data_IF_479937294272
#
_entry.id   IF_479937294272
#
_cell.length_a   1.000
_cell.length_b   1.000
_cell.length_c   1.000
_cell.angle_alpha   90.00
_cell.angle_beta   90.00
_cell.angle_gamma   90.00
#
_symmetry.space_group_name_H-M   'P 1'
#
loop_
_entity.id
_entity.type
_entity.pdbx_description
1 polymer ?
#
# COMPACT_ATOMS: atom_id res chain seq x y z
N UNK A 1 10.66 -1.90 24.87
CA UNK A 1 9.90 -2.18 24.12
C UNK A 1 10.36 -1.68 22.67
N UNK A 2 10.51 -2.60 22.14
CA UNK A 2 10.85 -1.84 20.36
C UNK A 2 9.51 -2.43 19.61
N UNK A 3 8.98 -1.27 19.01
CA UNK A 3 7.87 -1.43 18.26
C UNK A 3 8.68 -2.42 16.67
N UNK A 4 7.79 -3.14 15.93
CA UNK A 4 7.98 -3.68 15.21
C UNK A 4 7.24 -2.71 13.54
N UNK A 5 7.97 -2.84 12.43
CA UNK A 5 7.72 -2.05 11.42
C UNK A 5 7.77 -3.44 10.61
N UNK A 6 6.70 -3.37 9.42
CA UNK A 6 7.22 -4.54 8.64
C UNK A 6 6.49 -3.46 7.12
N UNK A 7 7.51 -4.11 6.17
CA UNK A 7 6.98 -3.67 4.26
C UNK A 7 7.46 -4.47 3.56
N UNK A 8 7.13 -4.62 2.25
CA UNK A 8 7.35 -5.51 1.29
C UNK A 8 6.16 -6.50 0.58
N UNK A 9 5.78 -5.38 -0.38
CA UNK A 9 4.38 -6.02 -1.10
C UNK A 9 3.53 -6.63 -0.36
N UNK A 10 3.05 -5.55 1.08
CA UNK A 10 2.15 -5.15 1.47
C UNK A 10 0.64 -4.99 0.09
N UNK A 11 -0.25 -5.72 -0.30
CA UNK A 11 -1.03 -5.11 -1.23
C UNK A 11 -2.31 -5.42 -0.66
N UNK A 12 -2.83 -6.03 -0.13
CA UNK A 12 -4.32 -6.59 0.82
C UNK A 12 -4.11 -6.71 2.09
N UNK A 13 -5.62 -6.43 2.96
CA UNK A 13 -5.77 -6.59 4.08
C UNK A 13 -5.83 -7.52 4.68
N UNK A 14 -5.64 -9.00 3.72
CA UNK A 14 -4.96 -10.24 3.97
C UNK A 14 -3.72 -10.07 4.63
N UNK A 15 -2.91 -9.22 3.64
CA UNK A 15 -1.45 -9.21 3.99
C UNK A 15 -0.81 -8.59 5.39
N UNK A 16 -1.78 -8.06 5.46
CA UNK A 16 -1.41 -6.53 6.68
C UNK A 16 -2.43 -7.79 8.10
N UNK A 17 -3.01 -8.50 7.65
CA UNK A 17 -3.26 -9.27 9.12
C UNK A 17 -2.48 -10.49 9.34
N UNK A 18 -2.17 -11.46 7.81
CA UNK A 18 -0.93 -11.96 8.39
C UNK A 18 0.51 -11.49 9.34
N UNK A 19 1.17 -10.27 8.35
CA UNK A 19 2.26 -9.69 9.17
C UNK A 19 1.83 -9.23 10.76
N UNK A 20 0.25 -9.05 11.18
CA UNK A 20 0.32 -8.79 12.47
C UNK A 20 0.01 -10.25 13.09
N UNK A 21 -0.24 -10.85 12.67
CA UNK A 21 0.10 -12.61 13.28
C UNK A 21 1.42 -12.81 14.25
N UNK A 22 1.74 -12.38 12.97
CA UNK A 22 3.90 -12.12 13.01
C UNK A 22 4.28 -11.69 14.01
N UNK A 23 3.53 -10.95 14.67
CA UNK A 23 4.39 -9.75 15.20
C UNK A 23 4.37 -8.20 14.87
N UNK A 24 4.17 -8.13 13.77
CA UNK A 24 4.08 -6.41 13.31
C UNK A 24 3.23 -5.92 13.89
N UNK A 25 3.36 -4.47 14.34
CA UNK A 25 2.96 -3.63 14.48
C UNK A 25 2.78 -2.27 13.75
N UNK A 26 3.32 -2.35 13.06
CA UNK A 26 3.12 -1.01 11.77
C UNK A 26 3.64 -1.61 10.53
N UNK A 27 2.84 -0.54 9.92
CA UNK A 27 3.17 -1.51 8.13
C UNK A 27 3.11 -0.46 7.67
N UNK A 28 4.46 -0.28 6.70
CA UNK A 28 4.65 0.15 5.12
C UNK A 28 4.26 -0.52 3.98
N UNK A 29 3.48 0.81 3.14
CA UNK A 29 3.11 0.43 2.01
C UNK A 29 3.92 1.53 1.24
N UNK A 30 4.17 1.05 -0.34
CA UNK A 30 4.56 1.93 -1.46
C UNK A 30 3.86 1.47 -2.39
N UNK A 31 4.17 -0.21 -3.15
CA UNK A 31 4.14 -0.39 -4.33
C UNK A 31 2.55 -0.68 -4.67
N UNK A 32 1.60 -0.93 -3.72
CA UNK A 32 0.44 -1.07 -3.63
C UNK A 32 -0.36 0.30 -4.31
N UNK A 33 -0.27 1.39 -3.29
CA UNK A 33 -0.52 2.61 -3.72
C UNK A 33 0.17 3.66 -4.96
N UNK A 34 1.34 2.86 -5.29
CA UNK A 34 1.48 3.55 -6.36
C UNK A 34 1.15 2.97 -7.48
N UNK A 35 0.10 1.72 -7.47
CA UNK A 35 -0.47 1.09 -8.34
C UNK A 35 -1.57 1.73 -8.58
N UNK A 36 -2.56 2.16 -7.47
CA UNK A 36 -3.66 2.82 -7.71
C UNK A 36 -3.63 4.02 -8.04
N UNK A 37 -2.38 4.88 -8.59
CA UNK A 37 -2.02 6.33 -8.60
C UNK A 37 -1.89 5.40 -10.37
N UNK A 38 -1.58 4.95 -11.06
CA UNK A 38 -0.99 4.34 -12.10
C UNK A 38 -0.32 3.26 -12.58
N UNK A 39 0.65 3.20 -11.47
CA UNK A 39 1.91 2.57 -12.00
C UNK A 39 1.77 1.36 -12.27
N UNK A 40 2.40 0.89 -13.36
CA UNK A 40 2.75 -0.53 -14.50
C UNK A 40 4.00 -1.24 -13.84
N UNK A 41 4.24 -0.92 -12.57
CA UNK A 41 5.66 -1.53 -12.46
C UNK A 41 7.04 -1.40 -12.91
N UNK A 42 7.63 -0.90 -14.05
CA UNK A 42 8.36 -0.63 -14.73
C UNK A 42 9.82 -0.36 -14.38
N UNK A 43 9.48 -0.92 -12.91
CA UNK A 43 11.13 -0.24 -12.28
C UNK A 43 12.01 0.45 -12.49
N UNK A 44 11.61 1.57 -13.65
CA UNK A 44 12.52 2.64 -13.81
C UNK A 44 12.61 3.95 -13.12
N UNK A 45 12.11 3.69 -11.75
CA UNK A 45 11.92 4.79 -10.74
C UNK A 45 13.39 5.83 -10.53
N UNK A 46 14.02 4.86 -11.16
CA UNK A 46 15.62 5.73 -10.53
C UNK A 46 16.23 6.24 -11.70
N UNK A 47 15.56 6.48 -13.25
CA UNK A 47 15.91 6.70 -14.47
C UNK A 47 15.52 7.86 -14.81
N UNK A 48 14.63 8.63 -13.92
CA UNK A 48 13.63 9.63 -14.41
C UNK A 48 12.98 9.37 -15.99
N UNK A 49 12.58 8.41 -16.11
CA UNK A 49 11.65 7.29 -17.49
C UNK A 49 10.44 6.90 -17.04
N UNK A 50 10.22 7.26 -15.96
CA UNK A 50 8.40 6.68 -15.77
C UNK A 50 8.04 7.11 -16.58
N UNK A 51 7.08 6.05 -17.14
CA UNK A 51 5.83 6.09 -18.60
C UNK A 51 4.80 6.70 -18.14
N UNK A 52 4.51 6.09 -16.71
CA UNK A 52 3.07 6.89 -16.36
C UNK A 52 3.21 7.87 -15.45
N UNK A 53 4.11 8.64 -15.53
CA UNK A 53 4.88 10.29 -15.04
C UNK A 53 4.73 10.39 -13.59
N UNK A 54 5.11 9.42 -12.74
CA UNK A 54 5.54 9.22 -11.29
C UNK A 54 6.44 10.13 -11.20
N UNK A 55 7.65 9.15 -11.14
CA UNK A 55 8.57 9.20 -10.87
C UNK A 55 9.57 10.07 -12.10
N UNK A 56 9.12 11.16 -12.23
CA UNK A 56 9.76 11.80 -13.60
C UNK A 56 9.77 13.07 -13.07
N UNK A 57 10.75 14.05 -13.43
CA UNK A 57 10.81 15.17 -13.70
C UNK A 57 10.12 16.05 -15.42
N UNK A 58 10.26 15.13 -16.31
CA UNK A 58 10.01 15.27 -17.58
C UNK A 58 8.83 15.93 -17.80
N UNK A 59 8.71 17.18 -18.32
CA UNK A 59 7.06 17.28 -18.64
C UNK A 59 6.59 16.78 -19.53
N UNK A 60 7.38 15.86 -20.67
CA UNK A 60 6.09 15.18 -21.62
C UNK A 60 5.50 13.68 -20.75
N UNK A 61 6.62 13.66 -20.19
CA UNK A 61 6.55 12.26 -19.37
C UNK A 61 4.84 12.37 -18.05
N UNK A 62 5.59 13.24 -17.23
CA UNK A 62 4.40 13.78 -16.23
C UNK A 62 2.86 14.07 -16.96
N UNK A 63 2.92 14.40 -18.42
CA UNK A 63 1.57 14.50 -18.75
C UNK A 63 0.66 13.23 -18.88
N UNK A 64 1.32 12.15 -18.86
CA UNK A 64 0.43 10.90 -18.73
C UNK A 64 -0.11 9.81 -16.98
N UNK A 65 0.54 11.36 -16.44
CA UNK A 65 0.48 10.81 -14.76
C UNK A 65 -1.41 11.25 -14.70
N UNK A 66 -2.19 10.37 -14.60
CA UNK A 66 -3.85 10.28 -13.92
C UNK A 66 -3.96 9.76 -12.66
N UNK A 67 -3.22 9.66 -11.81
CA UNK A 67 -3.07 9.19 -10.57
C UNK A 67 -4.00 10.55 -9.36
N UNK A 68 -4.99 10.13 -8.85
CA UNK A 68 -5.80 10.85 -7.65
C UNK A 68 -5.75 10.58 -6.37
N UNK A 69 -5.33 11.18 -5.45
CA UNK A 69 -5.27 11.49 -3.84
C UNK A 69 -6.75 10.53 -3.43
N UNK A 70 -7.91 10.81 -3.81
CA UNK A 70 -9.09 9.52 -3.86
C UNK A 70 -8.79 9.00 -4.30
N UNK A 71 -8.22 7.97 -5.04
CA UNK A 71 -7.86 7.05 -5.55
C UNK A 71 -6.53 5.86 -4.24
N UNK A 72 -5.97 6.66 -3.55
CA UNK A 72 -4.92 6.32 -2.34
C UNK A 72 -5.74 6.30 -1.62
N UNK A 73 -6.82 7.10 -1.47
CA UNK A 73 -7.79 6.98 0.13
C UNK A 73 -8.29 5.88 -0.27
N UNK A 74 -9.36 5.55 -0.85
CA UNK A 74 -10.06 4.80 -1.43
C UNK A 74 -9.34 3.11 -0.47
N UNK A 75 -7.84 3.05 -1.24
CA UNK A 75 -7.69 2.29 -1.31
C UNK A 75 -6.90 1.57 0.24
N UNK A 76 -6.99 2.56 0.63
CA UNK A 76 -6.45 2.72 2.49
C UNK A 76 -7.91 1.93 3.08
N UNK A 77 -8.70 2.67 2.79
CA UNK A 77 -10.02 2.75 3.42
C UNK A 77 -10.34 1.16 2.94
N UNK A 78 -10.54 0.65 2.01
CA UNK A 78 -11.19 -0.55 1.23
C UNK A 78 -10.02 -1.85 2.40
N UNK A 79 -8.68 -1.45 2.14
CA UNK A 79 -7.65 -2.54 2.96
C UNK A 79 -7.94 -2.44 4.87
N UNK A 80 -8.61 -1.46 4.99
CA UNK A 80 -8.43 -1.26 6.38
C UNK A 80 -9.91 -2.43 6.61
N UNK A 81 -10.83 -1.80 6.13
CA UNK A 81 -12.61 -2.74 5.92
C UNK A 81 -12.13 -4.09 5.88
N UNK A 82 -11.21 -4.75 4.23
CA UNK A 82 -10.51 -6.12 4.34
C UNK A 82 -10.34 -6.86 5.88
N UNK A 83 -9.26 -6.07 6.76
CA UNK A 83 -8.73 -6.41 7.98
C UNK A 83 -10.01 -6.46 9.13
N UNK A 84 -10.99 -5.54 9.09
CA UNK A 84 -11.80 -5.60 9.53
C UNK A 84 -13.04 -6.91 9.71
N UNK A 85 -12.80 -6.95 8.43
CA UNK A 85 -13.70 -8.63 8.27
C UNK A 85 -12.85 -9.39 8.63
N UNK A 86 -11.71 -9.63 8.61
CA UNK A 86 -10.42 -11.21 8.71
C UNK A 86 -11.02 -11.11 10.24
N UNK A 87 -10.58 -9.93 10.46
CA UNK A 87 -10.08 -9.78 12.07
C UNK A 87 -11.62 -10.51 12.76
N UNK A 88 -12.98 -9.69 12.77
CA UNK A 88 -13.94 -10.32 12.73
C UNK A 88 -14.39 -12.07 12.62
N UNK A 89 -13.42 -12.69 11.54
CA UNK A 89 -13.85 -13.62 11.49
C UNK A 89 -12.97 -14.58 12.38
N UNK A 90 -11.74 -13.84 12.45
CA UNK A 90 -10.74 -14.92 13.67
C UNK A 90 -11.50 -14.37 15.13
N UNK A 91 -12.22 -13.52 15.23
CA UNK A 91 -12.35 -13.44 16.68
C UNK A 91 -11.78 -12.01 17.42
N UNK A 92 -11.30 -11.47 17.12
CA UNK A 92 -10.32 -10.50 17.23
C UNK A 92 -11.05 -8.99 17.44
N UNK A 93 -10.96 -8.32 18.03
CA UNK A 93 -11.68 -6.99 18.50
C UNK A 93 -10.89 -5.99 17.87
N UNK A 94 -9.48 -5.95 18.18
CA UNK A 94 -8.68 -4.30 18.03
C UNK A 94 -7.11 -5.30 16.95
N UNK A 95 -6.04 -4.49 17.08
CA UNK A 95 -5.02 -5.25 16.30
C UNK A 95 -4.24 -5.61 17.48
N UNK A 96 -4.74 -4.60 18.67
CA UNK A 96 -3.55 -5.25 19.67
C UNK A 96 -4.14 -7.01 20.25
N UNK A 97 -5.10 -7.15 20.03
CA UNK A 97 -5.19 -8.65 20.25
C UNK A 97 -4.74 -9.99 19.26
N UNK A 98 -4.45 -9.36 18.30
CA UNK A 98 -3.23 -10.33 17.64
C UNK A 98 -1.86 -10.09 17.40
#
# INVERSE_FOLDING_TARGET
>A
KVTLETDGKLMTGRDVVIASLLGAEEFGFASAPLVTMGCVMMRVCNLDTCPVGITTQNPELRKYFAGKPEHVMNFMLYTARQVREIMAELGFRNMDEM
#
